data_IF_251118717637
#
_entry.id   IF_251118717637
#
_cell.length_a   1.000
_cell.length_b   1.000
_cell.length_c   1.000
_cell.angle_alpha   90.00
_cell.angle_beta   90.00
_cell.angle_gamma   90.00
#
_symmetry.space_group_name_H-M   'P 1'
#
loop_
_entity.id
_entity.type
_entity.pdbx_description
1 polymer ?
#
# COMPACT_ATOMS: atom_id res chain seq x y z
N UNK A 1 12.90 11.54 12.17
CA UNK A 1 12.08 12.08 11.23
C UNK A 1 11.44 10.69 10.24
N UNK A 2 10.05 10.60 10.46
CA UNK A 2 9.22 9.57 10.10
C UNK A 2 8.18 9.85 8.84
N UNK A 3 8.55 9.63 7.37
CA UNK A 3 7.72 10.35 6.76
C UNK A 3 6.77 9.55 5.62
N UNK A 4 5.90 9.33 5.47
CA UNK A 4 5.24 8.46 4.34
C UNK A 4 5.17 9.09 2.80
N UNK A 5 6.07 8.20 1.82
CA UNK A 5 5.53 9.00 0.36
C UNK A 5 4.97 8.41 -0.16
N UNK A 6 3.78 8.68 -0.66
CA UNK A 6 3.44 8.27 -2.09
C UNK A 6 3.85 8.26 -3.34
N UNK A 7 4.55 7.98 -4.40
CA UNK A 7 5.06 8.30 -5.64
C UNK A 7 3.92 7.41 -6.98
N UNK A 8 3.77 7.91 -7.82
CA UNK A 8 3.45 6.59 -8.70
C UNK A 8 4.86 6.73 -10.23
N UNK A 9 4.79 5.69 -10.78
CA UNK A 9 5.68 5.49 -12.02
C UNK A 9 5.16 4.03 -12.61
N UNK A 10 6.37 4.37 -14.11
CA UNK A 10 5.95 3.07 -15.26
C UNK A 10 6.72 2.27 -14.65
N UNK A 11 7.88 2.11 -14.02
CA UNK A 11 8.39 1.10 -13.88
C UNK A 11 8.84 0.72 -11.89
N UNK A 12 8.65 -0.18 -11.92
CA UNK A 12 9.11 -0.87 -10.23
C UNK A 12 10.42 -0.34 -9.62
N UNK A 13 10.26 -0.26 -8.61
CA UNK A 13 12.20 0.24 -7.84
C UNK A 13 12.71 -1.19 -8.14
N UNK A 14 12.55 -1.91 -8.63
CA UNK A 14 13.34 -3.13 -8.71
C UNK A 14 14.17 -2.77 -10.18
N UNK A 15 12.75 -2.87 -11.60
CA UNK A 15 13.36 -2.52 -12.71
C UNK A 15 14.29 -0.93 -12.72
N UNK A 16 13.39 -0.22 -12.42
CA UNK A 16 14.79 1.05 -12.21
C UNK A 16 16.04 1.07 -11.59
N UNK A 17 16.49 -0.17 -10.57
CA UNK A 17 17.75 -0.21 -9.94
C UNK A 17 17.96 -1.03 -11.11
N UNK A 18 17.43 -2.03 -11.14
CA UNK A 18 18.40 -2.92 -12.58
C UNK A 18 18.32 -1.73 -14.16
N UNK A 19 18.14 -0.74 -14.35
CA UNK A 19 18.06 -0.20 -15.47
C UNK A 19 19.90 1.05 -14.77
N UNK A 20 19.68 0.79 -13.55
CA UNK A 20 21.29 1.52 -13.22
C UNK A 20 22.40 0.86 -12.96
N UNK A 21 22.40 -0.87 -12.79
CA UNK A 21 23.05 -1.96 -12.65
C UNK A 21 23.13 -2.02 -11.07
N UNK A 22 22.21 -1.76 -10.58
CA UNK A 22 22.03 -2.11 -8.52
C UNK A 22 21.36 -2.87 -8.20
N UNK A 23 21.05 -3.95 -7.69
CA UNK A 23 20.24 -4.25 -6.95
C UNK A 23 19.55 -4.20 -5.70
N UNK A 24 18.10 -4.25 -5.64
CA UNK A 24 16.94 -4.08 -4.86
C UNK A 24 17.54 -5.05 -3.55
N UNK A 25 17.71 -4.47 -2.46
CA UNK A 25 17.91 -5.02 -1.42
C UNK A 25 16.31 -5.17 -0.61
N UNK A 26 15.80 -6.53 0.15
CA UNK A 26 14.48 -6.88 0.70
C UNK A 26 14.24 -5.73 1.88
N UNK A 27 15.26 -5.04 2.30
CA UNK A 27 15.09 -3.99 3.44
C UNK A 27 14.23 -2.66 2.83
N UNK A 28 14.68 -2.51 1.21
CA UNK A 28 13.91 -1.39 0.71
C UNK A 28 12.73 -1.63 0.00
N UNK A 29 12.66 -3.08 -0.39
CA UNK A 29 11.04 -3.45 -0.59
C UNK A 29 10.00 -3.64 0.05
N UNK A 30 10.42 -3.70 1.64
CA UNK A 30 9.40 -3.84 2.57
C UNK A 30 9.27 -2.20 2.89
N UNK A 31 10.07 -1.53 2.62
CA UNK A 31 10.14 -0.21 2.67
C UNK A 31 9.11 0.75 1.57
N UNK A 32 9.19 -0.20 0.10
CA UNK A 32 8.45 0.90 -0.71
C UNK A 32 8.21 -0.14 -0.80
N UNK A 33 6.48 -0.01 -0.55
CA UNK A 33 5.23 -1.18 -1.04
C UNK A 33 4.31 -0.85 -2.77
N UNK A 34 5.15 -1.43 -3.30
CA UNK A 34 4.13 -1.55 -5.08
C UNK A 34 3.41 -1.79 -5.21
N UNK A 35 2.32 -1.38 -5.63
CA UNK A 35 1.05 -2.00 -5.67
C UNK A 35 0.68 -0.84 -7.11
N UNK A 36 -0.14 -2.40 -7.88
CA UNK A 36 -0.35 -2.12 -9.14
C UNK A 36 -1.53 -1.14 -9.73
N UNK A 37 -1.44 -0.30 -9.87
CA UNK A 37 -2.41 0.88 -10.30
C UNK A 37 -3.31 0.49 -11.13
N UNK A 38 -3.42 -0.24 -11.99
CA UNK A 38 -4.06 -0.53 -13.58
C UNK A 38 -5.31 -1.55 -12.57
N UNK A 39 -6.42 -0.75 -12.59
CA UNK A 39 -7.92 -1.74 -12.15
C UNK A 39 -8.10 -2.95 -13.43
N UNK A 40 -7.52 -2.88 -13.89
CA UNK A 40 -8.35 -3.56 -15.37
C UNK A 40 -9.45 -3.18 -16.08
N UNK A 41 -9.84 -1.57 -15.90
CA UNK A 41 -11.21 -0.87 -16.30
C UNK A 41 -10.66 0.33 -17.44
N UNK A 42 -10.26 1.56 -16.17
CA UNK A 42 -10.29 2.73 -16.87
C UNK A 42 -8.56 3.28 -16.40
N UNK A 43 -7.75 2.14 -16.35
CA UNK A 43 -6.23 2.63 -15.83
C UNK A 43 -6.58 2.55 -14.37
N UNK A 44 -6.04 3.55 -13.58
CA UNK A 44 -6.67 4.14 -12.22
C UNK A 44 -8.14 3.66 -11.92
N UNK A 45 -8.96 3.98 -12.12
CA UNK A 45 -10.04 4.07 -11.95
C UNK A 45 -10.76 2.59 -12.50
N UNK A 46 -11.71 2.40 -12.00
CA UNK A 46 -12.53 1.10 -11.74
C UNK A 46 -13.82 1.99 -11.98
N UNK A 47 -14.51 3.57 -11.62
CA UNK A 47 -15.79 3.93 -11.88
C UNK A 47 -15.55 5.19 -12.46
N UNK A 48 -15.79 5.72 -13.59
CA UNK A 48 -15.78 7.26 -13.95
C UNK A 48 -17.38 8.04 -13.52
N UNK A 49 -18.19 7.65 -12.69
CA UNK A 49 -19.20 8.03 -12.38
C UNK A 49 -20.30 9.03 -13.32
N UNK A 50 -20.17 8.34 -14.19
CA UNK A 50 -20.75 8.77 -15.46
C UNK A 50 -20.47 9.41 -16.82
N UNK A 51 -19.32 9.47 -16.32
CA UNK A 51 -18.40 10.59 -17.49
C UNK A 51 -18.03 9.48 -18.60
N UNK A 52 -18.06 9.80 -20.12
CA UNK A 52 -17.74 8.92 -20.89
C UNK A 52 -16.34 8.16 -21.51
N UNK A 53 -15.43 9.05 -20.43
CA UNK A 53 -14.04 8.21 -21.01
C UNK A 53 -13.10 8.67 -19.80
N UNK A 54 -12.09 7.92 -19.23
CA UNK A 54 -11.26 7.84 -18.33
C UNK A 54 -10.44 9.41 -18.21
N UNK A 55 -10.07 9.87 -19.72
CA UNK A 55 -9.12 10.33 -19.75
C UNK A 55 -10.43 11.87 -19.28
N UNK A 56 -11.27 12.09 -19.93
CA UNK A 56 -12.29 13.17 -19.35
C UNK A 56 -12.47 13.45 -18.10
N UNK A 57 -12.17 11.93 -17.20
CA UNK A 57 -12.73 11.83 -16.05
C UNK A 57 -11.25 12.86 -14.99
N UNK A 58 -10.16 11.75 -15.16
CA UNK A 58 -8.85 12.53 -14.76
C UNK A 58 -8.29 13.44 -15.24
N UNK A 59 -8.89 14.62 -16.46
CA UNK A 59 -8.96 16.10 -16.73
C UNK A 59 -9.90 16.52 -15.77
N UNK A 60 -10.95 15.85 -15.47
CA UNK A 60 -11.80 17.12 -14.53
C UNK A 60 -11.06 16.68 -13.26
N UNK A 61 -10.82 15.55 -12.50
CA UNK A 61 -9.75 15.43 -11.57
C UNK A 61 -9.19 16.55 -10.79
N UNK A 62 -8.00 16.42 -11.74
CA UNK A 62 -7.01 17.45 -12.14
C UNK A 62 -7.47 19.12 -12.10
N UNK A 63 -8.21 19.34 -12.54
CA UNK A 63 -8.90 20.78 -12.89
C UNK A 63 -9.39 21.16 -11.63
N UNK A 64 -10.64 19.76 -11.10
CA UNK A 64 -10.94 20.05 -9.77
C UNK A 64 -10.10 20.27 -8.93
N UNK A 65 -9.10 20.12 -8.73
CA UNK A 65 -7.74 19.89 -7.62
C UNK A 65 -6.67 20.75 -7.77
N UNK A 66 -6.86 21.52 -8.69
CA UNK A 66 -6.30 23.14 -8.49
C UNK A 66 -7.62 24.16 -8.34
N UNK A 67 -8.35 23.79 -8.12
CA UNK A 67 -8.99 25.05 -7.50
C UNK A 67 -9.62 24.75 -6.00
N UNK A 68 -9.43 23.51 -5.39
CA UNK A 68 -10.09 22.87 -4.57
C UNK A 68 -9.03 21.53 -3.54
N UNK A 69 -8.03 22.33 -2.74
CA UNK A 69 -6.96 21.55 -2.41
C UNK A 69 -6.83 21.79 -0.91
N UNK A 70 -6.18 20.89 0.08
CA UNK A 70 -5.67 21.60 1.20
C UNK A 70 -7.05 21.59 2.15
N UNK A 71 -8.20 21.26 2.24
CA UNK A 71 -9.37 21.54 2.85
C UNK A 71 -9.53 20.36 4.03
N UNK A 72 -9.25 18.92 3.26
CA UNK A 72 -9.34 17.91 3.53
C UNK A 72 -8.63 17.28 4.58
N UNK A 73 -6.93 18.04 4.55
CA UNK A 73 -5.64 17.65 5.33
C UNK A 73 -5.87 18.69 6.33
N UNK A 74 -6.08 19.86 6.17
CA UNK A 74 -6.77 20.76 7.15
C UNK A 74 -7.47 20.45 8.34
N UNK A 75 -8.81 20.08 7.70
CA UNK A 75 -9.72 19.87 8.75
C UNK A 75 -9.33 18.25 9.41
N UNK A 76 -8.64 17.10 8.89
CA UNK A 76 -8.34 16.23 9.57
C UNK A 76 -7.47 16.73 10.61
N UNK A 77 -5.91 16.99 10.45
CA UNK A 77 -5.35 17.55 11.04
C UNK A 77 -5.26 18.75 12.21
N UNK A 78 -6.65 19.75 11.84
CA UNK A 78 -7.20 19.98 12.80
C UNK A 78 -7.86 19.23 13.88
N UNK A 79 -8.96 18.49 13.31
CA UNK A 79 -9.19 17.58 14.28
C UNK A 79 -8.07 17.05 15.07
N UNK A 80 -7.26 15.98 14.66
CA UNK A 80 -6.52 15.78 15.17
C UNK A 80 -5.77 16.36 16.48
N UNK A 81 -5.46 17.65 16.26
CA UNK A 81 -4.71 18.55 17.48
C UNK A 81 -5.50 18.69 18.25
N UNK A 82 -7.33 18.71 18.21
CA UNK A 82 -8.27 18.65 19.05
C UNK A 82 -8.38 17.52 20.21
N UNK A 83 -7.73 16.74 19.82
CA UNK A 83 -7.24 15.69 21.17
C UNK A 83 -6.40 14.38 20.80
N UNK A 84 -5.44 15.35 20.18
CA UNK A 84 -4.36 14.09 20.28
C UNK A 84 -3.72 12.57 20.61
N UNK A 85 -3.70 12.90 22.21
CA UNK A 85 -3.53 11.85 23.40
C UNK A 85 -4.57 10.64 22.83
N UNK A 86 -5.94 11.19 22.53
CA UNK A 86 -6.94 10.27 22.52
C UNK A 86 -7.06 9.73 21.19
N UNK A 87 -6.83 10.13 20.49
CA UNK A 87 -6.77 10.14 18.85
C UNK A 87 -5.13 8.93 18.58
N UNK A 88 -4.12 9.78 19.33
CA UNK A 88 -3.01 8.13 19.06
C UNK A 88 -3.45 6.94 20.19
N UNK A 89 -3.91 6.99 20.90
CA UNK A 89 -4.19 5.84 21.73
C UNK A 89 -5.12 4.82 20.81
N UNK A 90 -6.47 5.66 20.63
CA UNK A 90 -7.00 4.89 19.51
C UNK A 90 -6.22 4.50 18.51
N UNK A 91 -6.01 5.29 17.50
CA UNK A 91 -5.02 4.55 16.56
C UNK A 91 -3.98 3.73 16.59
N UNK A 92 -3.24 3.58 17.96
CA UNK A 92 -2.32 2.38 17.88
C UNK A 92 -3.07 0.97 18.24
N UNK A 93 -4.44 0.96 18.91
CA UNK A 93 -5.08 0.11 19.13
C UNK A 93 -5.57 -0.14 17.86
N UNK A 94 -6.56 0.11 17.24
CA UNK A 94 -6.72 -0.03 15.82
C UNK A 94 -5.63 -0.36 14.78
N UNK A 95 -4.28 0.35 14.60
CA UNK A 95 -3.51 -0.50 13.98
C UNK A 95 -3.17 -1.70 14.04
N UNK A 96 -3.19 -1.86 15.78
CA UNK A 96 -2.99 -3.55 16.18
C UNK A 96 -3.63 -4.15 15.89
N UNK A 97 -5.07 -4.01 16.03
CA UNK A 97 -6.17 -4.59 15.49
C UNK A 97 -6.40 -5.12 14.30
N UNK A 98 -6.08 -4.15 13.27
CA UNK A 98 -6.21 -4.58 11.74
C UNK A 98 -4.83 -5.18 11.37
N UNK A 99 -3.85 -5.04 11.38
CA UNK A 99 -2.62 -5.68 11.29
C UNK A 99 -2.91 -7.18 11.85
N UNK A 100 -3.10 -7.88 13.00
CA UNK A 100 -4.07 -8.81 13.19
C UNK A 100 -4.80 -9.38 12.36
N UNK A 101 -5.97 -9.05 11.97
CA UNK A 101 -6.64 -9.01 11.18
C UNK A 101 -6.20 -9.64 9.52
N UNK A 102 -5.39 -8.72 9.42
CA UNK A 102 -5.03 -8.65 8.13
C UNK A 102 -4.00 -9.68 8.13
N UNK A 103 -2.80 -9.79 8.84
CA UNK A 103 -1.77 -11.23 8.93
C UNK A 103 -2.47 -12.44 8.12
N UNK A 104 -1.67 -12.77 7.07
CA UNK A 104 -2.31 -14.14 6.55
C UNK A 104 -0.90 -15.16 7.25
N UNK A 105 -2.11 -16.58 7.84
CA UNK A 105 -1.18 -17.79 8.71
C UNK A 105 0.14 -18.37 7.35
N UNK A 106 1.20 -18.22 8.43
CA UNK A 106 2.55 -18.44 7.91
C UNK A 106 3.39 -17.18 7.23
N UNK A 107 2.70 -16.12 7.55
CA UNK A 107 3.39 -14.61 7.16
C UNK A 107 4.81 -14.32 8.02
N UNK A 108 5.62 -14.32 6.89
CA UNK A 108 7.66 -14.23 7.37
C UNK A 108 7.24 -12.61 7.74
N UNK A 109 8.30 -12.26 8.74
CA UNK A 109 8.35 -11.08 9.35
C UNK A 109 8.68 -9.77 7.95
N UNK A 110 9.11 -9.94 6.87
CA UNK A 110 8.80 -8.93 6.21
C UNK A 110 7.34 -8.49 5.53
N UNK A 111 6.34 -9.68 5.59
CA UNK A 111 5.16 -9.47 5.41
C UNK A 111 4.62 -8.73 6.34
N UNK A 112 4.65 -9.13 7.49
CA UNK A 112 4.16 -8.32 8.72
C UNK A 112 4.68 -7.11 8.77
N UNK A 113 6.02 -6.48 8.33
CA UNK A 113 6.24 -5.45 8.36
C UNK A 113 5.61 -3.97 7.48
N UNK A 114 4.99 -4.99 5.87
CA UNK A 114 4.60 -4.28 5.15
C UNK A 114 2.93 -3.93 5.83
N UNK A 115 2.03 -5.45 6.30
CA UNK A 115 0.97 -4.96 6.96
C UNK A 115 0.90 -4.39 8.21
N UNK A 116 1.57 -3.88 8.74
CA UNK A 116 1.75 -2.69 9.57
C UNK A 116 1.47 -1.78 9.07
N UNK A 117 1.94 -1.21 7.79
CA UNK A 117 1.79 -0.24 6.87
C UNK A 117 0.56 -0.12 6.17
N UNK A 118 0.16 -0.70 5.58
CA UNK A 118 -1.42 -1.39 5.38
C UNK A 118 -2.13 -0.87 6.47
N UNK A 119 -2.13 -1.64 7.69
CA UNK A 119 -2.87 -1.41 8.82
C UNK A 119 -3.08 -0.08 9.21
N UNK A 120 -2.10 0.83 9.12
CA UNK A 120 -1.38 2.65 9.75
C UNK A 120 -2.63 3.32 8.82
N UNK A 121 -2.43 2.82 7.21
CA UNK A 121 -3.15 3.80 6.47
C UNK A 121 -4.60 3.15 6.41
N UNK A 122 -4.95 1.83 6.77
CA UNK A 122 -6.53 1.68 7.06
C UNK A 122 -7.04 2.33 7.85
N UNK A 123 -6.33 2.60 9.60
CA UNK A 123 -6.65 3.07 10.38
C UNK A 123 -6.54 4.47 10.92
N UNK A 124 -5.72 5.40 9.40
CA UNK A 124 -6.36 6.66 9.49
C UNK A 124 -7.19 6.85 8.36
N UNK A 125 -7.36 6.23 7.89
CA UNK A 125 -8.68 6.34 6.55
C UNK A 125 -9.99 6.14 7.19
N UNK A 126 -9.85 5.23 7.99
CA UNK A 126 -11.26 4.97 8.81
C UNK A 126 -11.29 5.77 10.43
N UNK A 127 -10.30 6.75 10.91
CA UNK A 127 -10.45 7.62 11.73
C UNK A 127 -10.99 8.68 11.10
N UNK A 128 -10.19 9.30 9.91
CA UNK A 128 -11.20 10.20 8.75
C UNK A 128 -11.96 10.17 8.80
N UNK A 129 -12.64 9.05 8.42
CA UNK A 129 -14.14 9.20 7.88
C UNK A 129 -14.71 9.62 9.17
N UNK A 130 -14.87 8.78 10.49
CA UNK A 130 -15.60 8.76 11.63
C UNK A 130 -15.14 10.26 12.38
N UNK A 131 -14.40 11.24 11.62
CA UNK A 131 -14.12 12.52 11.92
C UNK A 131 -15.13 13.77 10.64
N UNK A 132 -15.33 12.63 10.12
CA UNK A 132 -16.52 13.53 8.70
C UNK A 132 -15.60 13.79 7.90
N UNK A 133 -14.46 13.38 7.50
CA UNK A 133 -13.60 14.64 6.52
C UNK A 133 -13.54 13.50 5.31
N UNK A 134 -13.75 12.01 5.24
CA UNK A 134 -13.92 11.67 3.82
C UNK A 134 -15.46 11.98 2.63
N UNK A 135 -16.42 11.48 3.85
CA UNK A 135 -17.55 11.25 3.57
C UNK A 135 -17.99 9.81 3.03
N UNK A 136 -17.07 8.42 3.16
CA UNK A 136 -17.15 7.23 3.28
C UNK A 136 -17.89 6.70 4.19
N UNK A 137 -18.91 5.52 3.87
CA UNK A 137 -18.63 4.84 5.30
C UNK A 137 -18.00 3.95 5.85
N UNK A 138 -18.19 3.58 6.58
CA UNK A 138 -17.39 3.06 8.02
C UNK A 138 -16.84 1.94 7.23
N UNK A 139 -15.36 1.69 7.11
CA UNK A 139 -14.90 -0.09 6.60
C UNK A 139 -14.83 0.74 5.17
N UNK A 140 -14.75 1.52 4.58
CA UNK A 140 -14.44 1.50 3.03
C UNK A 140 -12.75 1.68 3.03
N UNK A 141 -12.13 2.39 3.46
CA UNK A 141 -10.48 2.48 3.94
C UNK A 141 -9.92 1.07 4.11
N UNK A 142 -10.97 0.36 5.40
CA UNK A 142 -10.61 -1.05 4.97
C UNK A 142 -10.15 -1.72 3.74
N UNK A 143 -11.43 -2.01 3.56
CA UNK A 143 -12.40 -2.64 2.03
C UNK A 143 -11.35 -2.15 1.06
N UNK A 144 -10.88 -1.09 0.91
CA UNK A 144 -9.64 -0.57 0.12
C UNK A 144 -8.62 -1.05 0.11
N UNK A 145 -7.94 -0.94 1.18
CA UNK A 145 -6.41 -1.60 2.05
C UNK A 145 -6.46 -3.29 1.73
N UNK A 146 -7.57 -3.72 1.74
CA UNK A 146 -8.01 -4.84 1.79
C UNK A 146 -7.12 -5.44 0.42
N UNK A 147 -7.92 -4.83 -0.57
CA UNK A 147 -7.43 -4.96 -2.03
C UNK A 147 -6.34 -4.68 -2.34
N UNK A 148 -5.68 -3.66 -2.39
CA UNK A 148 -4.31 -3.34 -2.22
C UNK A 148 -3.23 -4.02 -1.27
N UNK A 149 -3.68 -4.87 -0.49
CA UNK A 149 -2.87 -5.90 0.41
C UNK A 149 -2.71 -6.95 -0.87
N UNK A 150 -4.06 -7.66 -1.24
CA UNK A 150 -4.06 -8.82 -2.19
C UNK A 150 -3.76 -8.40 -3.24
N UNK A 151 -3.51 -7.46 -3.78
CA UNK A 151 -2.98 -6.89 -4.92
C UNK A 151 -1.10 -7.52 -4.93
N UNK A 152 -0.94 -6.54 -3.45
CA UNK A 152 0.59 -6.44 -3.44
C UNK A 152 1.00 -8.16 -3.06
N UNK A 153 0.44 -8.45 -2.26
CA UNK A 153 0.91 -10.27 -1.84
C UNK A 153 0.91 -11.19 -3.39
N UNK A 154 -0.29 -10.86 -3.93
CA UNK A 154 -0.44 -11.42 -5.75
C UNK A 154 1.27 -11.88 -6.47
N UNK A 155 2.15 -10.26 -6.35
CA UNK A 155 2.53 -10.21 -6.93
C UNK A 155 3.72 -10.45 -6.13
N UNK A 156 3.87 -9.89 -5.48
CA UNK A 156 4.72 -10.63 -4.34
C UNK A 156 5.26 -12.28 -4.56
N UNK A 157 4.10 -13.36 -4.54
CA UNK A 157 4.28 -14.39 -4.69
C UNK A 157 4.08 -15.22 -3.98
N UNK A 158 5.16 -14.82 -2.42
CA UNK A 158 5.53 -15.63 -1.33
C UNK A 158 5.06 -15.15 -0.29
N UNK A 159 4.51 -16.03 1.63
CA UNK A 159 4.65 -15.13 2.50
C UNK A 159 5.79 -15.10 3.01
N UNK A 160 6.66 -16.02 2.92
CA UNK A 160 8.31 -15.75 3.36
C UNK A 160 9.02 -14.87 3.03
N UNK A 161 10.10 -14.72 3.76
CA UNK A 161 11.29 -13.51 3.48
C UNK A 161 12.09 -13.93 2.15
N UNK A 162 12.20 -13.20 1.27
CA UNK A 162 13.21 -13.35 0.02
C UNK A 162 14.15 -13.66 0.44
N UNK A 163 14.81 -13.22 0.93
CA UNK A 163 16.09 -14.49 1.34
C UNK A 163 16.00 -15.98 1.37
N UNK A 164 15.09 -16.12 2.21
CA UNK A 164 15.30 -17.12 2.32
C UNK A 164 14.41 -18.30 1.34
N UNK A 165 13.35 -17.74 0.70
CA UNK A 165 13.17 -17.94 -0.95
C UNK A 165 14.09 -18.17 -2.18
N UNK A 166 15.21 -17.40 -1.97
CA UNK A 166 16.22 -17.28 -2.79
C UNK A 166 17.76 -17.73 -2.55
N UNK A 167 17.71 -18.52 -1.59
CA UNK A 167 18.79 -19.56 -0.70
C UNK A 167 18.37 -21.02 -1.10
N UNK A 168 16.94 -20.90 -1.62
CA UNK A 168 16.19 -22.31 -1.99
C UNK A 168 16.38 -22.06 -3.18
N UNK A 169 16.45 -21.22 -4.30
CA UNK A 169 16.40 -21.37 -5.25
C UNK A 169 17.72 -22.00 -5.65
N UNK A 170 18.49 -21.10 -5.07
CA UNK A 170 20.28 -21.61 -5.27
C UNK A 170 20.80 -22.99 -5.37
N UNK A 171 19.99 -23.36 -3.66
CA UNK A 171 20.22 -25.08 -3.46
C UNK A 171 19.93 -25.79 -4.41
N UNK A 172 18.32 -25.32 -4.86
CA UNK A 172 17.45 -26.30 -5.98
C UNK A 172 18.22 -25.81 -7.51
N UNK A 173 18.89 -24.79 -7.73
CA UNK A 173 20.06 -24.59 -8.72
C UNK A 173 21.57 -25.75 -8.69
N UNK A 174 21.70 -25.55 -7.78
CA UNK A 174 23.05 -26.15 -7.51
C UNK A 174 22.80 -27.74 -7.69
N UNK A 175 22.02 -28.32 -7.17
CA UNK A 175 21.32 -29.99 -7.12
C UNK A 175 21.48 -30.24 -7.77
N UNK A 176 20.29 -28.94 -9.29
CA UNK A 176 20.25 -29.65 -10.57
C UNK A 176 21.11 -29.76 -11.59
N UNK A 177 22.28 -28.52 -11.35
CA UNK A 177 23.44 -28.20 -12.08
C UNK A 177 24.70 -30.01 -11.70
N UNK A 178 23.79 -30.29 -10.37
CA UNK A 178 24.81 -31.22 -10.44
C UNK A 178 24.72 -32.65 -10.02
N UNK A 179 23.56 -32.65 -10.36
CA UNK A 179 22.37 -34.31 -10.23
C UNK A 179 22.93 -35.58 -11.47
N UNK A 180 23.98 -35.14 -12.28
CA UNK A 180 24.47 -36.04 -13.07
C UNK A 180 25.89 -36.13 -12.91
N UNK A 181 26.64 -35.59 -11.98
CA UNK A 181 28.15 -35.97 -11.76
C UNK A 181 28.63 -37.05 -10.56
#
# INVERSE_FOLDING_TARGET
>A
WRLLFLSTGELSLEDHAASAGQRTQAGMEVRTIQIPSDTGHHGAFEWLHGMEGGRTFADTLKANADHQHGTTFRTYVEALAGDLEAHSERLRAEIKRIAAELTPQGAGNQVGRAINRFALVAAAGELATRLGVTGWPEGEALRAVRVCLKAWLAERGHLGNKEDAATLEQVRGFVTAHQYT
#
